data_IF_499677724067
#
_entry.id   IF_499677724067
#
_cell.length_a   1.000
_cell.length_b   1.000
_cell.length_c   1.000
_cell.angle_alpha   90.00
_cell.angle_beta   90.00
_cell.angle_gamma   90.00
#
_symmetry.space_group_name_H-M   'P 1'
#
loop_
_entity.id
_entity.type
_entity.pdbx_description
1 polymer ?
#
# COMPACT_ATOMS: atom_id res chain seq x y z
N UNK A 1 -7.98 -2.81 -16.68
CA UNK A 1 -8.56 -4.06 -15.63
C UNK A 1 -7.07 -3.94 -14.29
N UNK A 2 -7.41 -4.09 -13.03
CA UNK A 2 -6.34 -3.74 -11.97
C UNK A 2 -5.68 -5.06 -11.78
N UNK A 3 -4.59 -4.82 -10.82
CA UNK A 3 -3.31 -5.62 -10.99
C UNK A 3 -4.11 -7.22 -10.09
N UNK A 4 -4.41 -6.76 -8.84
CA UNK A 4 -6.00 -8.01 -8.08
C UNK A 4 -6.91 -7.96 -8.76
N UNK A 5 -7.42 -8.28 -10.68
CA UNK A 5 -8.58 -7.98 -10.72
C UNK A 5 -9.18 -8.92 -10.51
N UNK A 6 -9.27 -10.25 -10.11
CA UNK A 6 -10.54 -11.14 -9.00
C UNK A 6 -10.44 -10.67 -7.66
N UNK A 7 -9.98 -9.29 -7.14
CA UNK A 7 -10.17 -9.38 -5.72
C UNK A 7 -11.96 -8.79 -5.56
N UNK A 8 -12.47 -9.28 -4.42
CA UNK A 8 -13.39 -8.74 -4.23
C UNK A 8 -13.21 -7.33 -3.23
N UNK A 9 -14.50 -5.94 -3.50
CA UNK A 9 -14.19 -4.91 -2.72
C UNK A 9 -15.14 -4.98 -1.64
N UNK A 10 -14.71 -4.59 -0.15
CA UNK A 10 -15.83 -3.89 0.72
C UNK A 10 -15.33 -2.31 0.75
N UNK A 11 -16.48 -1.43 0.23
CA UNK A 11 -15.80 -0.18 0.12
C UNK A 11 -17.57 0.48 1.06
N UNK A 12 -16.75 1.79 1.48
CA UNK A 12 -17.39 2.48 2.68
C UNK A 12 -16.55 3.97 2.77
N UNK A 13 -17.98 5.26 2.11
CA UNK A 13 -17.26 6.45 2.23
C UNK A 13 -17.14 6.72 4.13
N UNK A 14 -16.04 7.96 4.06
CA UNK A 14 -15.83 7.93 5.07
C UNK A 14 -16.37 9.61 5.96
N UNK A 15 -17.19 8.96 6.98
CA UNK A 15 -18.20 9.84 7.16
C UNK A 15 -17.41 11.48 8.18
N UNK A 16 -16.62 10.45 8.93
CA UNK A 16 -15.78 10.74 10.02
C UNK A 16 -14.19 10.59 9.98
N UNK A 17 -13.42 10.84 10.79
CA UNK A 17 -12.13 10.51 10.79
C UNK A 17 -11.73 10.77 12.37
N UNK A 18 -12.58 10.51 13.30
CA UNK A 18 -12.98 9.99 14.44
C UNK A 18 -11.54 8.77 14.88
N UNK A 19 -10.86 8.51 15.96
CA UNK A 19 -10.23 7.29 16.43
C UNK A 19 -11.71 6.20 16.52
N UNK A 20 -12.57 6.44 16.84
CA UNK A 20 -13.67 5.39 16.93
C UNK A 20 -14.11 5.22 15.69
N UNK A 21 -14.33 5.87 14.79
CA UNK A 21 -14.88 5.73 13.68
C UNK A 21 -14.30 5.17 12.52
N UNK A 22 -12.82 5.38 12.38
CA UNK A 22 -11.96 4.96 11.65
C UNK A 22 -11.40 3.45 12.00
N UNK A 23 -11.40 3.28 13.35
CA UNK A 23 -11.46 1.48 14.45
C UNK A 23 -12.43 1.03 13.62
N UNK A 24 -13.91 1.28 13.78
CA UNK A 24 -14.62 0.32 13.64
C UNK A 24 -15.28 0.44 12.29
N UNK A 25 -14.37 1.16 11.47
CA UNK A 25 -14.57 1.21 9.77
C UNK A 25 -13.52 0.07 9.43
N UNK A 26 -12.36 -0.12 9.91
CA UNK A 26 -11.61 -0.86 9.42
C UNK A 26 -11.83 -2.88 10.09
N UNK A 27 -12.22 -2.56 10.94
CA UNK A 27 -13.46 -3.98 11.85
C UNK A 27 -14.04 -4.26 10.98
N UNK A 28 -15.43 -3.19 10.13
CA UNK A 28 -16.29 -4.02 9.51
C UNK A 28 -15.95 -4.20 8.46
N UNK A 29 -14.90 -3.99 7.55
CA UNK A 29 -14.57 -4.43 6.13
C UNK A 29 -13.54 -5.57 6.51
N UNK A 30 -13.01 -6.07 7.67
CA UNK A 30 -12.58 -7.20 8.69
C UNK A 30 -13.66 -8.18 8.36
N UNK A 31 -14.62 -7.66 9.13
CA UNK A 31 -15.69 -9.04 9.28
C UNK A 31 -16.23 -9.06 8.00
N UNK A 32 -16.52 -8.21 7.49
CA UNK A 32 -16.79 -9.07 5.49
C UNK A 32 -15.67 -9.27 4.65
N UNK A 33 -14.33 -10.00 5.25
CA UNK A 33 -13.43 -10.91 5.00
C UNK A 33 -12.47 -10.20 4.37
N UNK A 34 -12.06 -8.74 4.55
CA UNK A 34 -11.13 -7.81 3.79
C UNK A 34 -10.03 -7.73 4.56
N UNK A 35 -9.00 -8.19 3.77
CA UNK A 35 -7.37 -7.97 4.74
C UNK A 35 -6.52 -7.39 4.36
N UNK A 36 -6.55 -6.63 2.89
CA UNK A 36 -5.72 -5.74 2.58
C UNK A 36 -6.27 -3.85 2.33
N UNK A 37 -6.48 -3.44 3.18
CA UNK A 37 -6.95 -2.01 3.50
C UNK A 37 -6.27 -1.32 2.18
N UNK A 38 -6.85 -0.39 1.49
CA UNK A 38 -6.37 0.74 0.98
C UNK A 38 -7.01 2.26 1.08
N UNK A 39 -6.24 3.42 1.32
CA UNK A 39 -6.27 4.28 1.61
C UNK A 39 -5.93 5.68 0.99
N UNK A 40 -6.32 6.58 0.67
CA UNK A 40 -6.18 7.73 -0.59
C UNK A 40 -6.34 9.07 0.03
N UNK A 41 -6.28 9.35 1.26
CA UNK A 41 -7.13 10.38 2.02
C UNK A 41 -6.03 10.10 3.30
N UNK A 42 -6.37 11.35 3.71
CA UNK A 42 -5.34 12.18 4.60
C UNK A 42 -5.63 13.80 5.13
N UNK A 43 -4.17 14.13 5.87
CA UNK A 43 -4.45 15.53 6.54
C UNK A 43 -3.33 16.15 6.89
N UNK A 44 -3.06 16.98 5.81
CA UNK A 44 -1.85 17.48 5.11
C UNK A 44 -1.94 18.67 6.12
N UNK A 45 -2.66 19.01 7.05
CA UNK A 45 -2.19 20.08 8.27
C UNK A 45 -1.41 19.64 9.09
N UNK A 46 -0.92 18.61 9.57
CA UNK A 46 -0.33 18.37 10.88
C UNK A 46 1.03 16.94 10.69
N UNK A 47 2.38 16.54 10.81
CA UNK A 47 2.69 15.73 10.53
C UNK A 47 2.88 14.93 12.43
N UNK A 48 2.04 15.48 13.09
CA UNK A 48 1.87 14.37 14.57
C UNK A 48 0.98 12.99 14.62
N UNK A 49 1.56 12.32 14.96
CA UNK A 49 1.46 10.88 15.54
C UNK A 49 -0.45 11.36 15.91
N UNK A 50 -0.99 11.17 15.39
CA UNK A 50 -2.61 11.65 16.06
C UNK A 50 -3.34 10.45 16.22
N UNK A 51 -4.77 10.38 16.45
CA UNK A 51 -5.56 9.70 17.00
C UNK A 51 -6.16 8.55 15.68
N UNK A 52 -6.22 8.88 14.57
CA UNK A 52 -6.32 8.10 13.42
C UNK A 52 -5.22 7.38 13.19
N UNK A 53 -3.51 7.82 13.26
CA UNK A 53 -2.81 6.88 13.79
C UNK A 53 -2.92 5.43 14.84
N UNK A 54 -3.50 6.62 15.55
CA UNK A 54 -3.47 5.20 16.91
C UNK A 54 -4.65 4.46 16.70
N UNK A 55 -5.88 4.47 15.84
CA UNK A 55 -7.03 3.54 15.00
C UNK A 55 -5.90 2.55 14.36
N UNK A 56 -5.72 2.86 13.77
CA UNK A 56 -4.52 2.20 12.75
C UNK A 56 -3.88 1.39 13.42
N UNK A 57 -2.97 1.80 14.06
CA UNK A 57 -2.00 1.04 15.19
C UNK A 57 -2.91 -0.20 15.92
N UNK A 58 -3.52 0.54 16.60
CA UNK A 58 -4.62 -0.28 17.20
C UNK A 58 -5.07 -1.72 16.56
N UNK A 59 -6.18 -1.03 15.23
CA UNK A 59 -6.21 -2.34 13.80
C UNK A 59 -5.79 -3.20 13.78
N UNK A 60 -4.25 -3.02 13.75
CA UNK A 60 -3.46 -3.66 12.99
C UNK A 60 -3.03 -4.79 14.24
N UNK A 61 -3.09 -4.19 15.72
CA UNK A 61 -2.32 -5.09 16.98
C UNK A 61 -3.79 -6.12 17.05
N UNK A 62 -5.32 -5.76 16.61
CA UNK A 62 -6.27 -6.56 16.86
C UNK A 62 -6.33 -7.39 15.69
N UNK A 63 -6.20 -7.25 14.73
CA UNK A 63 -6.06 -7.99 13.80
C UNK A 63 -5.01 -8.18 12.76
N UNK A 64 -4.32 -9.01 13.28
CA UNK A 64 -2.83 -9.16 12.91
C UNK A 64 -2.89 -9.81 11.20
N UNK A 65 -4.22 -10.70 11.06
CA UNK A 65 -4.00 -10.63 9.51
C UNK A 65 -4.50 -9.79 8.39
N UNK A 66 -4.65 -8.12 9.01
CA UNK A 66 -4.81 -7.57 8.46
C UNK A 66 -3.82 -6.47 7.88
N UNK A 67 -3.61 -5.90 6.58
CA UNK A 67 -2.72 -5.10 6.33
C UNK A 67 -3.23 -3.42 6.02
N UNK A 68 -3.08 -2.88 6.49
CA UNK A 68 -3.51 -1.53 5.97
C UNK A 68 -2.30 -0.73 5.46
N UNK A 69 -2.45 -0.59 4.12
CA UNK A 69 -1.73 0.89 3.27
C UNK A 69 -2.27 1.95 3.24
N UNK A 70 -2.07 3.29 3.31
CA UNK A 70 -1.73 4.73 2.91
C UNK A 70 -1.11 5.42 1.96
N UNK A 71 -1.92 5.99 1.12
CA UNK A 71 -1.14 6.93 -0.24
C UNK A 71 -0.25 8.30 0.91
N UNK A 72 0.71 8.17 1.21
CA UNK A 72 1.70 9.15 1.29
C UNK A 72 1.27 10.84 0.85
N UNK A 73 1.56 11.83 1.52
CA UNK A 73 0.91 13.10 0.93
C UNK A 73 1.41 13.64 -0.15
N UNK A 74 0.66 14.09 -1.05
CA UNK A 74 1.40 14.13 -2.47
C UNK A 74 1.83 16.04 -2.37
N UNK A 75 2.08 16.65 -1.11
CA UNK A 75 3.33 17.67 -0.93
C UNK A 75 4.49 16.97 -0.93
N UNK A 76 5.43 17.75 -1.52
CA UNK A 76 6.53 17.50 -1.28
C UNK A 76 7.12 17.93 -0.02
N UNK A 77 6.99 17.52 1.07
CA UNK A 77 7.43 17.83 2.56
C UNK A 77 7.03 16.60 3.30
N UNK A 78 7.83 16.89 4.53
CA UNK A 78 7.17 15.53 5.54
C UNK A 78 6.15 14.97 5.61
N UNK A 79 6.50 13.53 5.94
CA UNK A 79 4.84 12.76 5.81
C UNK A 79 3.92 13.41 6.81
N UNK A 80 2.74 13.40 6.62
CA UNK A 80 1.71 13.78 7.20
C UNK A 80 0.96 12.64 8.08
N UNK A 81 -0.46 12.47 8.74
CA UNK A 81 -1.04 12.03 9.59
C UNK A 81 -2.55 11.41 8.62
N UNK A 82 -2.47 10.75 8.17
CA UNK A 82 -2.68 9.11 8.91
C UNK A 82 -1.78 8.26 8.71
N UNK A 83 -0.79 8.33 7.31
CA UNK A 83 0.42 7.59 6.61
C UNK A 83 1.31 6.99 7.92
N UNK A 84 1.62 8.18 8.82
CA UNK A 84 2.89 7.98 9.77
C UNK A 84 2.31 7.23 10.99
N UNK A 85 1.20 6.92 10.79
CA UNK A 85 1.29 5.16 11.40
C UNK A 85 2.35 4.38 11.52
N UNK A 86 2.23 3.88 12.22
CA UNK A 86 3.62 2.58 12.80
C UNK A 86 3.59 1.32 11.97
N UNK A 87 1.97 0.83 12.04
CA UNK A 87 2.12 -0.28 11.20
C UNK A 87 1.27 -0.39 9.77
N UNK A 88 0.67 1.09 9.27
CA UNK A 88 0.40 1.40 8.13
C UNK A 88 1.99 1.22 6.94
N UNK A 89 1.48 0.97 5.33
CA UNK A 89 2.19 0.97 5.17
C UNK A 89 2.13 1.90 3.76
N UNK A 90 2.79 3.22 4.16
CA UNK A 90 2.87 4.22 3.52
C UNK A 90 3.51 4.01 1.60
N UNK A 91 2.67 4.57 1.24
CA UNK A 91 2.82 4.26 -0.34
C UNK A 91 3.28 5.66 -1.00
N UNK A 92 4.49 6.01 -1.35
CA UNK A 92 4.36 7.41 -2.61
C UNK A 92 4.77 6.53 -4.22
N UNK A 93 4.98 8.00 -4.76
CA UNK A 93 4.94 7.25 -6.45
C UNK A 93 5.52 7.62 -7.17
N UNK A 94 5.50 6.58 -8.06
CA UNK A 94 7.00 6.57 -9.32
C UNK A 94 5.90 7.04 -10.39
N UNK A 95 6.86 7.54 -11.40
CA UNK A 95 5.76 7.54 -12.92
C UNK A 95 5.50 6.29 -13.26
N UNK A 96 4.71 6.30 -14.36
CA UNK A 96 4.00 5.07 -14.97
C UNK A 96 5.19 4.30 -15.97
N UNK A 97 5.10 3.19 -16.05
CA UNK A 97 5.93 2.56 -17.23
C UNK A 97 5.69 3.37 -18.80
N UNK A 98 7.08 3.77 -19.20
CA UNK A 98 8.32 2.90 -19.25
C UNK A 98 9.51 3.48 -18.06
N UNK A 99 8.43 3.99 -17.47
CA UNK A 99 9.70 5.48 -16.33
C UNK A 99 9.51 5.12 -15.10
N UNK A 100 8.72 3.75 -15.01
CA UNK A 100 8.88 3.57 -13.41
C UNK A 100 9.84 3.12 -12.58
N UNK A 101 10.74 3.28 -12.77
CA UNK A 101 12.11 3.56 -11.80
C UNK A 101 12.55 5.03 -11.60
N UNK A 102 11.71 6.26 -11.97
CA UNK A 102 12.08 7.34 -11.72
C UNK A 102 10.89 8.04 -10.76
N UNK A 103 10.96 8.66 -9.57
CA UNK A 103 10.27 8.99 -8.65
C UNK A 103 9.29 10.41 -9.18
N UNK A 104 8.04 10.12 -9.12
CA UNK A 104 7.23 11.28 -9.66
C UNK A 104 7.63 12.82 -8.67
N UNK A 105 7.29 14.20 -9.25
CA UNK A 105 7.38 15.14 -8.93
C UNK A 105 6.28 15.52 -7.79
N UNK A 106 6.20 14.56 -7.11
CA UNK A 106 5.01 14.59 -5.63
C UNK A 106 5.64 13.00 -4.68
N UNK A 107 4.88 13.74 -4.18
CA UNK A 107 4.61 12.76 -2.71
C UNK A 107 5.70 13.11 -1.63
N UNK A 108 5.24 12.97 -0.12
CA UNK A 108 5.76 12.81 1.06
C UNK A 108 7.11 12.48 1.19
N UNK A 109 7.96 12.85 2.20
CA UNK A 109 9.02 11.92 2.59
C UNK A 109 9.00 12.06 4.59
N UNK A 110 9.94 10.90 4.87
CA UNK A 110 10.75 11.04 6.09
C UNK A 110 11.69 12.07 6.17
N UNK A 111 12.22 11.75 7.25
CA UNK A 111 11.61 10.83 9.00
C UNK A 111 10.58 11.53 9.02
N UNK A 112 9.47 10.60 9.85
CA UNK A 112 8.21 11.07 10.40
C UNK A 112 8.99 12.27 11.80
N UNK A 113 8.28 12.79 12.54
CA UNK A 113 8.72 13.16 13.78
C UNK A 113 9.00 12.71 14.87
N UNK A 114 9.07 11.42 15.22
CA UNK A 114 9.94 10.76 15.85
C UNK A 114 10.58 9.62 15.54
N UNK A 115 11.69 10.52 13.86
CA UNK A 115 13.05 9.70 13.06
C UNK A 115 12.59 8.22 12.37
N UNK A 116 10.93 7.71 12.57
CA UNK A 116 10.82 6.67 11.71
C UNK A 116 10.90 6.98 10.22
N UNK A 117 11.42 6.02 9.48
CA UNK A 117 11.15 6.27 7.95
C UNK A 117 10.27 5.77 7.22
N UNK A 118 9.81 6.41 6.49
CA UNK A 118 8.63 6.47 5.54
C UNK A 118 8.79 7.23 4.28
N UNK A 119 8.09 7.23 3.14
CA UNK A 119 7.30 5.98 2.87
C UNK A 119 8.15 4.51 3.18
N UNK A 120 7.38 3.70 3.37
CA UNK A 120 7.73 2.10 3.05
C UNK A 120 8.52 2.03 1.92
N UNK A 121 7.14 1.69 0.47
CA UNK A 121 7.13 1.48 -0.66
C UNK A 121 6.77 2.89 -1.73
N UNK A 122 7.40 2.47 -2.89
CA UNK A 122 6.50 3.06 -3.91
C UNK A 122 5.47 2.22 -4.85
N UNK A 123 5.35 2.95 -5.88
CA UNK A 123 4.57 1.93 -6.79
C UNK A 123 3.99 3.51 -7.90
N UNK A 124 3.50 2.77 -9.09
CA UNK A 124 3.17 3.85 -10.29
C UNK A 124 1.76 4.42 -9.53
N UNK A 125 1.97 5.71 -10.09
CA UNK A 125 1.10 6.58 -9.36
C UNK A 125 0.29 8.11 -10.02
N UNK A 126 1.37 8.14 -11.25
CA UNK A 126 1.65 9.60 -12.18
C UNK A 126 0.91 8.74 -13.56
N UNK A 127 0.19 9.69 -14.12
CA UNK A 127 -0.30 9.31 -15.30
C UNK A 127 -1.00 7.94 -15.50
N UNK A 128 -1.31 7.47 -14.45
CA UNK A 128 -2.94 6.05 -14.12
C UNK A 128 -3.91 6.27 -15.00
N UNK A 129 -3.93 5.40 -16.05
CA UNK A 129 -5.39 5.20 -16.41
C UNK A 129 -6.70 4.43 -15.76
N UNK A 130 -7.54 4.49 -15.39
CA UNK A 130 -8.43 3.74 -14.26
C UNK A 130 -9.74 3.99 -14.99
N UNK A 131 -10.40 3.30 -14.40
CA UNK A 131 -12.34 3.98 -14.41
C UNK A 131 -12.72 5.04 -14.48
N UNK A 132 -13.36 5.46 -15.04
CA UNK A 132 -13.78 7.09 -15.34
C UNK A 132 -15.10 7.31 -14.60
N UNK A 133 -15.76 8.75 -14.93
CA UNK A 133 -17.61 8.84 -14.53
C UNK A 133 -17.93 8.86 -15.80
N UNK A 134 -19.27 8.98 -15.75
CA UNK A 134 -20.25 9.29 -16.87
C UNK A 134 -21.04 8.04 -17.55
N UNK A 135 -19.87 6.88 -17.70
CA UNK A 135 -20.53 5.59 -18.35
C UNK A 135 -19.69 4.58 -18.03
N UNK A 136 -20.10 3.45 -17.96
CA UNK A 136 -19.51 1.71 -17.82
C UNK A 136 -18.19 1.76 -18.63
N UNK A 137 -18.02 2.56 -19.81
CA UNK A 137 -16.74 1.87 -20.75
C UNK A 137 -15.83 3.09 -20.11
N UNK A 138 -16.24 4.36 -19.35
CA UNK A 138 -15.81 5.48 -19.34
C UNK A 138 -14.00 5.22 -18.68
N UNK A 139 -13.14 5.97 -19.15
CA UNK A 139 -11.61 6.03 -18.65
C UNK A 139 -11.18 7.32 -17.99
N UNK A 140 -10.23 7.76 -17.20
CA UNK A 140 -9.89 8.61 -16.80
C UNK A 140 -8.54 8.64 -16.40
N UNK A 141 -7.18 9.51 -17.18
CA UNK A 141 -6.04 9.31 -16.64
C UNK A 141 -5.68 10.60 -15.04
N UNK A 142 -5.23 9.90 -14.03
CA UNK A 142 -5.07 10.41 -12.83
C UNK A 142 -3.78 10.66 -12.29
N UNK A 143 -3.08 11.29 -11.43
CA UNK A 143 -2.05 11.64 -11.21
C UNK A 143 -1.71 11.60 -9.34
N UNK A 144 -1.09 11.03 -8.96
CA UNK A 144 -1.25 11.02 -7.15
C UNK A 144 -0.28 9.84 -6.63
N UNK A 145 0.03 9.81 -5.01
CA UNK A 145 0.38 8.97 -4.59
C UNK A 145 -1.21 7.78 -4.19
N UNK A 146 -2.29 8.89 -4.52
CA UNK A 146 -3.76 7.85 -4.59
C UNK A 146 -3.43 6.80 -5.10
N UNK A 147 -3.15 7.18 -6.87
CA UNK A 147 -3.01 5.35 -7.24
C UNK A 147 -1.94 4.87 -7.22
N UNK A 148 -0.77 5.10 -6.69
CA UNK A 148 0.24 4.51 -6.04
C UNK A 148 -0.07 3.21 -4.71
N UNK A 149 -1.03 3.77 -4.12
CA UNK A 149 -1.15 3.63 -2.95
C UNK A 149 -2.52 2.12 -3.05
N UNK A 150 -3.45 2.22 -4.02
CA UNK A 150 -4.04 0.87 -4.67
C UNK A 150 -3.59 -0.06 -5.27
N UNK A 151 -2.24 0.45 -6.36
CA UNK A 151 -1.38 -0.44 -7.11
C UNK A 151 -0.52 -1.35 -5.60
N UNK A 152 0.09 -0.64 -4.80
CA UNK A 152 0.70 -1.54 -3.83
C UNK A 152 -0.56 -2.35 -2.78
N UNK A 153 -1.45 -2.13 -2.60
CA UNK A 153 -2.38 -2.79 -1.80
C UNK A 153 -2.40 -3.85 -2.64
N UNK A 154 -2.93 -3.68 -3.65
CA UNK A 154 -2.60 -4.59 -4.69
C UNK A 154 -1.97 -6.09 -5.56
N UNK A 155 -0.49 -5.26 -4.99
CA UNK A 155 0.25 -6.01 -5.04
C UNK A 155 0.70 -7.23 -3.67
N UNK A 156 0.29 -6.63 -2.19
CA UNK A 156 0.07 -7.01 -1.33
C UNK A 156 -1.39 -8.61 -1.86
N UNK A 157 -2.46 -8.08 -2.21
CA UNK A 157 -3.25 -9.06 -2.07
C UNK A 157 -2.59 -10.26 -2.84
N UNK A 158 -2.00 -10.09 -3.96
CA UNK A 158 -1.79 -10.71 -4.64
C UNK A 158 -0.48 -11.86 -4.19
N UNK A 159 0.64 -11.08 -2.90
CA UNK A 159 0.91 -12.03 -2.14
C UNK A 159 0.05 -13.02 -1.19
N UNK A 160 -0.60 -12.25 -0.90
CA UNK A 160 -1.24 -13.06 0.07
C UNK A 160 -2.39 -14.49 -0.58
N UNK A 161 -2.43 -13.98 -1.88
CA UNK A 161 -2.76 -15.22 -2.78
C UNK A 161 -2.15 -16.32 -2.89
N UNK A 162 -0.82 -15.87 -3.21
CA UNK A 162 0.46 -16.54 -3.64
C UNK A 162 0.66 -18.02 -2.13
N UNK A 163 0.40 -17.28 -0.70
CA UNK A 163 0.85 -17.71 0.21
C UNK A 163 -0.34 -18.30 0.84
N UNK A 164 -1.62 -18.26 0.35
CA UNK A 164 -2.72 -18.88 1.20
C UNK A 164 -3.23 -20.20 0.14
N UNK A 165 -2.83 -20.53 -1.42
CA UNK A 165 -2.68 -21.12 -2.32
C UNK A 165 -1.48 -21.77 -1.96
N UNK A 166 -0.26 -22.03 -1.01
CA UNK A 166 0.74 -22.84 -0.64
C UNK A 166 1.66 -23.10 -2.22
N UNK A 167 2.08 -21.95 -2.71
CA UNK A 167 3.10 -21.42 -4.14
C UNK A 167 4.39 -21.78 -3.69
N UNK A 168 4.88 -21.61 -2.58
CA UNK A 168 6.27 -21.14 -2.37
C UNK A 168 7.50 -21.90 -2.79
N UNK A 169 6.84 -22.93 -3.04
CA UNK A 169 8.12 -23.79 -3.55
C UNK A 169 8.42 -23.72 -5.21
N UNK A 170 7.59 -23.80 -5.88
CA UNK A 170 7.75 -23.76 -7.76
C UNK A 170 6.70 -23.18 -8.38
N UNK A 171 6.12 -22.11 -7.56
CA UNK A 171 4.69 -21.59 -8.02
C UNK A 171 3.59 -22.18 -8.15
N UNK A 172 3.17 -23.71 -7.63
CA UNK A 172 1.54 -24.04 -8.17
C UNK A 172 1.19 -24.33 -6.55
N UNK A 173 0.02 -24.50 -6.90
CA UNK A 173 -1.12 -24.46 -5.60
C UNK A 173 -0.32 -25.90 -4.83
N UNK A 174 0.17 -25.64 -3.70
CA UNK A 174 0.15 -27.12 -2.62
C UNK A 174 -0.54 -27.07 -1.10
N UNK A 175 -1.70 -27.84 -1.06
CA UNK A 175 -1.74 -27.65 0.19
C UNK A 175 -1.34 -28.09 1.36
N UNK A 176 0.15 -28.80 1.62
CA UNK A 176 0.98 -29.03 2.47
C UNK A 176 1.77 -27.59 2.69
N UNK A 177 2.13 -26.68 1.81
CA UNK A 177 2.65 -25.79 2.14
C UNK A 177 1.98 -24.22 1.82
N UNK A 178 0.49 -23.95 2.46
CA UNK A 178 -0.45 -22.85 2.93
C UNK A 178 -0.01 -22.32 3.97
N UNK A 179 0.29 -21.19 3.50
CA UNK A 179 0.05 -19.94 4.89
C UNK A 179 -0.89 -19.11 4.74
N UNK A 180 -1.43 -18.98 6.32
CA UNK A 180 -2.31 -17.58 6.50
C UNK A 180 -1.30 -17.08 6.95
N UNK A 181 -1.11 -15.25 6.00
CA UNK A 181 -0.37 -14.75 6.22
C UNK A 181 -0.08 -13.42 7.14
N UNK A 182 0.07 -12.43 7.89
CA UNK A 182 -0.05 -11.70 9.08
C UNK A 182 0.10 -10.82 7.91
N UNK A 183 -0.52 -9.17 7.92
CA UNK A 183 -0.53 -7.74 7.60
C UNK A 183 1.21 -8.15 7.34
N UNK A 184 1.68 -7.81 8.78
CA UNK A 184 3.35 -7.85 9.10
C UNK A 184 4.15 -8.13 8.05
N UNK A 185 3.58 -9.76 7.95
CA UNK A 185 4.56 -10.69 6.81
C UNK A 185 4.10 -10.10 5.41
N UNK A 186 2.88 -9.45 4.68
CA UNK A 186 2.85 -8.94 3.13
C UNK A 186 3.78 -7.74 3.35
N UNK A 187 3.39 -6.61 4.55
CA UNK A 187 4.48 -5.61 4.49
C UNK A 187 5.67 -5.72 3.76
N UNK A 188 6.72 -6.73 5.22
CA UNK A 188 7.67 -7.22 4.52
C UNK A 188 8.12 -7.99 3.68
N UNK A 189 7.20 -8.69 2.53
CA UNK A 189 7.78 -9.42 1.70
C UNK A 189 7.19 -7.96 0.82
N UNK A 190 6.50 -6.88 0.58
CA UNK A 190 6.61 -5.71 -0.36
C UNK A 190 7.95 -4.92 -0.34
N UNK A 191 8.24 -4.54 0.93
CA UNK A 191 9.66 -3.57 1.18
C UNK A 191 10.47 -4.87 0.92
N UNK A 192 10.97 -6.28 0.92
CA UNK A 192 12.04 -6.86 0.47
C UNK A 192 11.84 -7.24 -1.03
N UNK A 193 10.64 -7.33 -1.57
CA UNK A 193 10.51 -7.47 -2.75
C UNK A 193 10.90 -5.99 -4.14
N UNK A 194 11.28 -5.06 -3.19
CA UNK A 194 11.43 -3.22 -4.28
C UNK A 194 12.78 -3.38 -4.47
N UNK A 195 13.22 -2.99 -6.00
CA UNK A 195 14.35 -2.48 -6.60
C UNK A 195 14.43 -0.80 -6.56
N UNK A 196 15.79 -0.75 -6.38
CA UNK A 196 15.94 0.45 -6.43
C UNK A 196 15.85 1.21 -7.65
N UNK A 197 15.64 2.51 -7.38
CA UNK A 197 14.98 3.59 -8.59
C UNK A 197 16.17 4.36 -8.67
N UNK A 198 16.23 4.57 -10.26
CA UNK A 198 17.35 5.30 -10.81
C UNK A 198 17.44 7.04 -10.25
N UNK A 199 18.27 7.55 -9.42
CA UNK A 199 18.81 9.07 -9.61
C UNK A 199 18.43 9.36 -7.81
N UNK A 200 18.00 7.87 -7.20
CA UNK A 200 18.08 8.13 -5.73
C UNK A 200 19.13 8.14 -4.68
N UNK A 201 18.93 8.59 -3.52
CA UNK A 201 20.17 8.81 -2.83
C UNK A 201 20.58 7.87 -1.82
N UNK A 202 20.34 6.61 -2.73
CA UNK A 202 20.45 5.08 -1.93
C UNK A 202 18.83 4.95 -1.37
N UNK A 203 18.66 3.45 -1.06
CA UNK A 203 17.92 2.88 -0.36
C UNK A 203 17.95 1.90 1.16
N UNK A 204 18.13 1.56 2.13
CA UNK A 204 16.98 2.31 2.40
C UNK A 204 16.94 3.61 2.60
N UNK A 205 15.48 4.86 2.33
CA UNK A 205 16.38 6.04 2.29
C UNK A 205 14.69 6.69 3.11
N UNK A 206 14.86 8.26 3.42
CA UNK A 206 13.71 8.70 3.81
C UNK A 206 12.78 9.26 3.20
N UNK A 207 13.39 8.97 1.40
CA UNK A 207 12.61 9.68 0.13
C UNK A 207 11.64 8.59 -0.25
N UNK A 208 12.91 7.67 -0.65
CA UNK A 208 12.56 6.28 -1.26
C UNK A 208 12.20 5.28 -0.75
N UNK A 209 12.08 5.17 1.16
CA UNK A 209 11.79 3.78 1.61
C UNK A 209 12.94 2.87 1.52
N UNK A 210 12.08 1.19 1.20
CA UNK A 210 12.99 0.71 0.75
C UNK A 210 12.43 0.57 -0.94
N UNK A 211 12.28 1.51 -1.74
CA UNK A 211 12.12 1.99 -3.42
C UNK A 211 11.23 1.30 -3.94
N UNK A 212 11.12 0.95 -5.46
CA UNK A 212 9.89 0.80 -5.67
C UNK A 212 9.30 -1.00 -5.87
N UNK A 213 8.07 -1.11 -5.33
CA UNK A 213 7.69 -2.49 -4.83
C UNK A 213 7.90 -3.72 -6.40
N UNK A 214 8.21 -4.28 -6.16
CA UNK A 214 8.31 -5.46 -7.40
C UNK A 214 7.88 -7.09 -7.05
N UNK A 215 7.00 -7.37 -7.19
CA UNK A 215 6.50 -8.73 -5.99
C UNK A 215 7.04 -10.02 -7.17
N UNK A 216 7.10 -10.11 -8.11
CA UNK A 216 8.18 -10.63 -8.83
C UNK A 216 9.12 -11.23 -8.17
N UNK A 217 10.25 -10.78 -7.88
CA UNK A 217 11.28 -10.69 -6.47
C UNK A 217 11.04 -11.68 -5.54
N UNK A 218 9.81 -11.21 -5.08
CA UNK A 218 9.10 -12.73 -4.07
C UNK A 218 8.21 -13.33 -3.92
N UNK A 219 7.92 -13.59 -5.37
CA UNK A 219 7.09 -14.62 -5.97
C UNK A 219 7.49 -15.76 -6.90
N UNK A 220 8.06 -16.80 -6.53
CA UNK A 220 8.11 -18.09 -7.02
C UNK A 220 7.37 -17.96 -8.15
N UNK A 221 7.48 -17.66 -9.63
CA UNK A 221 6.54 -17.84 -10.40
C UNK A 221 6.81 -19.54 -11.68
N UNK A 222 5.71 -19.78 -11.81
CA UNK A 222 6.55 -21.61 -12.43
C UNK A 222 6.88 -20.54 -13.60
N UNK A 223 8.27 -21.11 -14.12
CA UNK A 223 9.31 -21.05 -14.97
C UNK A 223 8.15 -21.72 -16.30
N UNK A 224 8.21 -20.67 -17.12
CA UNK A 224 7.16 -20.73 -18.60
C UNK A 224 7.95 -21.46 -19.72
#
# INVERSE_FOLDING_TARGET
RGAAWGAKFAFSSIPDTSETMLYNLLVTHHNVGARDHTNSWGDDSTTAYTARCRAIDRFSWDFEDSMVAFAITNLTSQVRTPENAKSALAVSATLNAPNQSTNASFGGQGPTSDQRRKPEVHAPGDAIPSTGTGSTTATAVMGGTSMACPAAAASGTLIRQFLKEGRIHDGNPNANFVINPSGALIRAMLMTSAVDMAGGCGYPSNREGFSRAFVAHVLALPCG
#
